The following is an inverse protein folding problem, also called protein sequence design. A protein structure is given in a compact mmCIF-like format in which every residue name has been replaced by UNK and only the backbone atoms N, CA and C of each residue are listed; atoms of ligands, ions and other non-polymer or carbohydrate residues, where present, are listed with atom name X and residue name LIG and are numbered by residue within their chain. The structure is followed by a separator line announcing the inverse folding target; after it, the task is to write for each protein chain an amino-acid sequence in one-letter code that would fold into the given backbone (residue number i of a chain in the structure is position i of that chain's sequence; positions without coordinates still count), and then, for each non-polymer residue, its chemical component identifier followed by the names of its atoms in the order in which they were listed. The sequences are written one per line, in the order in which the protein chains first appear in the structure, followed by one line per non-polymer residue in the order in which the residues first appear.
data_IF_074286508111
#
_entry.id   IF_074286508111
#
_cell.length_a   1.000
_cell.length_b   1.000
_cell.length_c   1.000
_cell.angle_alpha   90.00
_cell.angle_beta   90.00
_cell.angle_gamma   90.00
#
_symmetry.space_group_name_H-M   'P 1'
#
loop_
_entity.id
_entity.type
_entity.pdbx_description
1 polymer ?
#
# COMPACT_ATOMS: atom_id res chain seq x y z
N UNK A 1 -13.65 11.97 19.01
CA UNK A 1 -13.48 12.05 17.79
C UNK A 1 -14.19 10.75 17.14
N UNK A 2 -15.65 11.18 16.89
CA UNK A 2 -16.34 10.24 16.94
C UNK A 2 -16.15 9.14 15.52
N UNK A 3 -16.04 7.98 15.11
CA UNK A 3 -15.81 7.17 13.99
C UNK A 3 -16.82 7.57 12.67
N UNK A 4 -16.43 7.41 11.42
CA UNK A 4 -17.82 7.73 10.31
C UNK A 4 -17.94 7.00 10.10
N UNK A 5 -19.49 6.93 9.58
CA UNK A 5 -20.63 5.36 9.49
C UNK A 5 -19.92 4.75 8.54
N UNK A 6 -20.52 3.55 8.17
CA UNK A 6 -20.17 2.86 7.50
C UNK A 6 -20.23 3.32 6.05
N UNK A 7 -21.20 3.77 5.18
CA UNK A 7 -21.04 4.58 4.10
C UNK A 7 -20.00 5.22 3.59
N UNK A 8 -19.27 5.68 4.74
CA UNK A 8 -17.65 6.70 4.20
C UNK A 8 -16.72 5.86 3.76
N UNK A 9 -16.94 4.34 3.91
CA UNK A 9 -15.37 3.62 3.28
C UNK A 9 -16.19 4.09 1.65
N UNK A 10 -17.42 3.43 1.31
CA UNK A 10 -17.65 3.03 -0.16
C UNK A 10 -17.57 4.43 -0.95
N UNK A 11 -17.83 5.76 -0.44
CA UNK A 11 -17.23 7.12 -1.27
C UNK A 11 -16.24 7.67 -1.14
N UNK A 12 -15.16 6.99 0.14
CA UNK A 12 -13.61 7.11 -0.20
C UNK A 12 -12.93 6.81 -1.19
N UNK A 13 -12.48 7.88 -2.19
CA UNK A 13 -11.30 7.83 -3.27
C UNK A 13 -10.15 7.04 -2.59
N UNK A 14 -9.47 6.20 -3.60
CA UNK A 14 -8.39 5.19 -2.85
C UNK A 14 -7.38 6.82 -2.98
N UNK A 15 -7.04 7.66 -3.51
CA UNK A 15 -6.10 8.80 -3.49
C UNK A 15 -6.14 9.32 -2.35
N UNK A 16 -8.00 9.61 -1.82
CA UNK A 16 -8.52 10.34 -0.78
C UNK A 16 -7.19 9.50 0.63
N UNK A 17 -7.35 8.14 0.40
CA UNK A 17 -6.42 7.03 1.55
C UNK A 17 -4.37 7.29 0.99
N UNK A 18 -4.70 7.49 0.28
CA UNK A 18 -2.98 7.61 -0.26
C UNK A 18 -2.35 9.12 -0.27
N UNK A 19 -3.40 9.90 0.02
CA UNK A 19 -3.03 11.37 0.87
C UNK A 19 -3.03 11.10 2.56
N UNK A 20 -3.95 10.76 2.90
CA UNK A 20 -4.04 10.30 4.53
C UNK A 20 -2.85 9.26 4.65
N UNK A 21 -2.25 9.08 4.42
CA UNK A 21 -1.05 7.69 4.35
C UNK A 21 -0.25 8.78 4.67
N UNK A 22 0.09 9.48 3.78
CA UNK A 22 1.10 10.44 3.58
C UNK A 22 1.19 11.16 4.35
N UNK A 23 0.40 11.73 5.03
CA UNK A 23 0.23 13.15 5.98
C UNK A 23 0.50 12.42 7.40
N UNK A 24 -0.22 11.07 7.77
CA UNK A 24 0.44 10.19 8.67
C UNK A 24 2.00 10.21 9.16
N UNK A 25 2.61 9.62 7.67
CA UNK A 25 3.86 9.64 7.28
C UNK A 25 4.59 10.41 8.22
N UNK A 26 5.57 9.89 9.22
CA UNK A 26 6.98 10.89 9.84
C UNK A 26 7.46 11.82 8.69
N UNK A 27 8.44 12.89 8.88
CA UNK A 27 9.13 13.43 8.46
C UNK A 27 7.97 14.89 7.25
N UNK A 28 6.72 14.16 6.86
CA UNK A 28 5.57 15.18 6.47
C UNK A 28 5.05 16.12 6.92
N UNK A 29 5.45 16.38 8.55
CA UNK A 29 4.66 17.50 9.24
C UNK A 29 4.71 18.47 8.71
N UNK A 30 3.93 19.15 8.36
CA UNK A 30 3.70 20.64 7.56
C UNK A 30 3.65 20.61 6.22
N UNK A 31 3.87 19.70 5.90
CA UNK A 31 3.90 19.88 4.40
C UNK A 31 2.80 20.15 3.47
N UNK A 32 2.98 20.79 2.27
CA UNK A 32 1.87 21.35 1.30
C UNK A 32 0.86 20.58 1.45
N UNK A 33 -0.19 20.01 1.32
CA UNK A 33 -1.22 18.94 1.31
C UNK A 33 -1.62 19.12 -0.66
N UNK A 34 -1.14 20.09 -1.07
CA UNK A 34 -1.04 20.03 -3.00
C UNK A 34 0.14 19.30 -3.02
N UNK A 35 0.99 19.22 -2.33
CA UNK A 35 2.39 18.30 -2.70
C UNK A 35 1.88 16.76 -2.67
N UNK A 36 1.56 16.69 -1.29
CA UNK A 36 1.24 15.44 -0.59
C UNK A 36 -0.15 14.89 -1.65
N UNK A 37 -1.15 15.48 -2.36
CA UNK A 37 -1.97 15.21 -3.33
C UNK A 37 -1.33 14.06 -4.53
N UNK A 38 0.10 15.43 -4.99
CA UNK A 38 0.52 15.39 -6.43
C UNK A 38 1.68 13.82 -6.23
N UNK A 39 2.30 13.79 -4.78
CA UNK A 39 3.42 12.12 -4.48
C UNK A 39 2.23 11.24 -4.50
N UNK A 40 0.94 11.45 -4.11
CA UNK A 40 0.12 9.93 -3.87
C UNK A 40 -0.22 9.66 -4.94
N UNK A 41 -1.10 11.02 -6.64
CA UNK A 41 -1.27 10.45 -7.98
C UNK A 41 0.13 9.90 -8.81
N UNK A 42 1.07 10.39 -8.37
CA UNK A 42 2.25 10.33 -9.10
C UNK A 42 2.88 8.37 -8.84
N UNK A 43 2.37 8.38 -7.43
CA UNK A 43 3.00 6.82 -6.68
C UNK A 43 1.51 6.13 -7.34
N UNK A 44 0.63 6.64 -7.36
CA UNK A 44 -0.02 5.91 -7.70
C UNK A 44 -0.18 5.02 -9.10
N UNK A 45 -0.18 6.27 -10.14
CA UNK A 45 0.08 6.03 -11.60
C UNK A 45 1.35 5.17 -11.71
N UNK A 46 2.22 5.64 -10.93
CA UNK A 46 3.69 4.94 -10.83
C UNK A 46 3.47 3.36 -11.23
N UNK A 47 2.99 3.09 -9.92
CA UNK A 47 2.39 1.92 -9.18
C UNK A 47 1.60 0.82 -10.40
N UNK A 48 1.00 1.25 -10.71
CA UNK A 48 -0.52 0.93 -11.85
C UNK A 48 0.65 0.89 -13.26
N UNK A 49 1.49 1.70 -13.37
CA UNK A 49 2.05 1.45 -14.93
C UNK A 49 3.32 0.31 -14.71
N UNK A 50 3.71 -0.57 -13.62
CA UNK A 50 4.42 -1.14 -13.57
C UNK A 50 4.09 -2.80 -14.42
N UNK A 51 5.32 -3.35 -15.00
CA UNK A 51 4.54 -3.99 -15.57
C UNK A 51 4.23 -5.79 -14.89
N UNK A 52 3.03 -6.63 -15.00
CA UNK A 52 3.13 -7.74 -14.01
C UNK A 52 4.65 -8.40 -13.75
N UNK A 53 4.32 -8.54 -12.35
CA UNK A 53 5.90 -9.51 -12.22
C UNK A 53 5.20 -10.20 -11.14
N UNK A 54 5.93 -11.93 -11.14
CA UNK A 54 5.69 -12.68 -10.19
C UNK A 54 6.37 -12.57 -8.61
N UNK A 55 5.87 -12.34 -7.55
CA UNK A 55 6.82 -12.38 -6.25
C UNK A 55 7.79 -13.78 -6.44
N UNK A 56 8.69 -13.70 -6.08
CA UNK A 56 10.37 -14.56 -6.05
C UNK A 56 10.47 -14.78 -4.93
N UNK A 57 10.37 -14.03 -4.06
CA UNK A 57 10.85 -14.46 -2.78
C UNK A 57 9.94 -15.77 -2.48
N UNK A 58 10.70 -16.13 -1.24
CA UNK A 58 9.82 -17.68 -0.77
C UNK A 58 8.64 -16.97 -0.35
N UNK A 59 7.50 -17.79 -0.07
CA UNK A 59 6.10 -17.85 0.89
C UNK A 59 6.72 -18.34 2.56
N UNK A 60 6.50 -17.77 3.09
CA UNK A 60 6.16 -18.61 4.36
C UNK A 60 4.52 -18.10 5.18
N UNK A 61 3.84 -18.71 5.48
CA UNK A 61 2.25 -18.82 6.70
C UNK A 61 2.66 -18.61 7.96
N UNK A 62 2.48 -17.39 8.40
CA UNK A 62 2.20 -16.95 9.75
C UNK A 62 1.39 -16.33 10.29
N UNK A 63 1.01 -16.27 11.71
CA UNK A 63 0.02 -15.83 12.75
C UNK A 63 0.25 -14.64 13.24
N UNK A 64 -0.25 -13.56 13.78
CA UNK A 64 -0.24 -12.35 14.33
C UNK A 64 0.55 -11.36 13.94
N UNK A 65 -0.19 -11.01 12.25
CA UNK A 65 -0.31 -9.96 11.69
C UNK A 65 -1.10 -9.18 12.22
N UNK A 66 -2.57 -9.57 12.93
CA UNK A 66 -3.74 -8.33 13.23
C UNK A 66 -2.70 -7.45 14.18
N UNK A 67 -2.15 -8.13 15.24
CA UNK A 67 -1.33 -6.90 16.59
C UNK A 67 -0.20 -6.09 15.89
N UNK A 68 0.46 -6.64 15.03
CA UNK A 68 1.08 -5.77 13.57
C UNK A 68 0.86 -4.69 12.51
N UNK A 69 -0.99 -5.02 12.24
CA UNK A 69 -1.40 -4.52 11.40
C UNK A 69 -1.01 -4.86 9.77
N UNK A 70 -0.54 -5.60 9.72
CA UNK A 70 -0.03 -6.56 8.51
C UNK A 70 -0.33 -7.56 7.87
N UNK A 71 -0.70 -7.40 6.64
CA UNK A 71 -1.01 -8.21 5.82
C UNK A 71 -0.29 -10.09 5.17
N UNK A 72 1.26 -9.01 4.84
CA UNK A 72 2.20 -9.42 4.45
C UNK A 72 3.36 -8.66 4.84
N UNK A 73 4.52 -9.11 4.99
CA UNK A 73 5.84 -8.17 5.07
C UNK A 73 6.86 -9.34 4.33
N UNK A 74 7.54 -8.57 3.34
CA UNK A 74 8.87 -9.07 2.76
C UNK A 74 9.97 -8.47 3.69
N UNK A 75 11.20 -10.10 3.61
CA UNK A 75 12.34 -9.97 4.37
C UNK A 75 13.43 -10.41 3.24
N UNK A 76 14.17 -9.54 3.49
CA UNK A 76 14.84 -9.34 2.13
C UNK A 76 16.69 -10.41 2.49
N UNK A 77 16.67 -10.59 4.03
CA UNK A 77 17.95 -11.55 4.45
C UNK A 77 17.31 -12.58 5.75
N UNK A 78 18.28 -13.85 5.67
CA UNK A 78 18.97 -14.17 5.01
C UNK A 78 18.88 -14.69 3.61
N UNK A 79 17.48 -15.15 3.28
CA UNK A 79 16.93 -15.36 2.12
C UNK A 79 15.36 -14.04 2.02
N UNK A 80 15.53 -14.08 0.62
CA UNK A 80 14.14 -13.18 -0.03
C UNK A 80 13.04 -14.06 0.38
N UNK A 81 12.20 -13.43 1.64
CA UNK A 81 10.74 -14.03 2.07
C UNK A 81 9.75 -13.28 2.04
N UNK A 82 8.53 -13.25 1.99
CA UNK A 82 7.72 -12.70 2.08
C UNK A 82 6.60 -13.86 3.39
N UNK A 83 6.21 -12.88 4.68
CA UNK A 83 6.12 -13.77 5.32
C UNK A 83 4.18 -13.29 5.02
N UNK A 84 3.10 -13.99 4.91
CA UNK A 84 2.14 -13.77 4.83
C UNK A 84 1.13 -14.43 6.05
N UNK A 85 0.66 -13.13 6.49
CA UNK A 85 -0.09 -13.18 7.46
C UNK A 85 -1.78 -13.80 7.68
N UNK A 86 -2.01 -15.39 8.26
CA UNK A 86 -3.08 -15.92 7.85
C UNK A 86 -4.00 -15.24 8.48
N UNK A 87 -4.07 -15.02 9.86
CA UNK A 87 -4.89 -13.94 10.56
C UNK A 87 -5.74 -12.84 10.36
N UNK A 88 -4.33 -12.33 9.38
CA UNK A 88 -4.89 -10.79 8.86
C UNK A 88 -5.81 -11.20 7.77
N UNK A 89 -5.50 -12.11 7.00
CA UNK A 89 -6.15 -12.46 5.87
C UNK A 89 -7.67 -12.82 5.61
N UNK A 90 -7.24 -13.63 6.93
CA UNK A 90 -8.94 -14.30 7.72
C UNK A 90 -9.74 -13.16 7.70
N UNK A 91 -9.26 -12.39 8.55
CA UNK A 91 -9.89 -11.20 8.77
C UNK A 91 -10.63 -10.48 7.98
N UNK A 92 -9.62 -10.17 7.07
CA UNK A 92 -10.16 -9.18 5.84
C UNK A 92 -11.14 -9.94 5.02
N UNK A 93 -11.07 -11.38 4.49
CA UNK A 93 -12.01 -11.86 3.92
C UNK A 93 -13.40 -12.01 5.05
N UNK A 94 -13.51 -11.99 5.74
CA UNK A 94 -14.48 -11.97 6.77
C UNK A 94 -15.11 -10.37 7.23
N UNK A 95 -14.04 -9.51 6.96
CA UNK A 95 -14.80 -7.98 6.70
C UNK A 95 -15.24 -7.79 5.51
N UNK A 96 -14.72 -8.00 4.09
CA UNK A 96 -15.19 -8.64 2.79
C UNK A 96 -16.75 -9.02 3.12
N UNK A 97 -16.60 -10.08 3.28
CA UNK A 97 -18.60 -10.81 3.60
C UNK A 97 -19.25 -9.84 4.28
N UNK A 98 -18.74 -8.88 5.74
CA UNK A 98 -19.76 -8.59 6.51
C UNK A 98 -20.18 -7.36 5.46
N UNK A 99 -19.35 -6.73 4.67
CA UNK A 99 -19.65 -5.16 4.26
C UNK A 99 -20.62 -6.01 2.77
N UNK A 100 -20.02 -6.64 2.27
CA UNK A 100 -20.70 -6.92 0.81
C UNK A 100 -19.80 -6.88 -0.39
N UNK A 101 -18.56 -6.66 -0.10
CA UNK A 101 -17.59 -5.92 -0.81
C UNK A 101 -17.16 -6.80 -1.46
N UNK A 102 -17.43 -8.33 -1.81
CA UNK A 102 -17.48 -9.17 -3.07
C UNK A 102 -17.21 -8.54 -4.81
N UNK A 103 -17.78 -7.78 -4.94
CA UNK A 103 -17.81 -7.04 -6.01
C UNK A 103 -16.35 -6.21 -6.47
N UNK A 104 -15.71 -5.85 -5.32
CA UNK A 104 -14.50 -4.87 -5.50
C UNK A 104 -13.29 -6.09 -5.23
N UNK A 105 -13.37 -7.04 -3.94
CA UNK A 105 -12.79 -8.13 -3.46
C UNK A 105 -12.83 -9.46 -3.81
N UNK A 106 -13.15 -9.93 -5.13
CA UNK A 106 -13.26 -11.62 -5.15
C UNK A 106 -12.66 -12.59 -4.44
N UNK A 107 -13.54 -14.03 -4.01
CA UNK A 107 -13.04 -14.86 -3.04
C UNK A 107 -11.15 -15.11 -3.32
N UNK A 108 -10.42 -15.00 -2.86
CA UNK A 108 -9.29 -15.03 -2.73
C UNK A 108 -8.15 -14.00 -2.73
N UNK A 109 -8.76 -13.04 -3.87
CA UNK A 109 -7.89 -12.06 -4.08
C UNK A 109 -7.31 -11.16 -3.33
N UNK A 110 -7.54 -11.42 -1.51
CA UNK A 110 -6.82 -10.75 -0.70
C UNK A 110 -5.20 -11.33 -0.67
N UNK A 111 -5.50 -12.57 -0.84
CA UNK A 111 -4.17 -12.81 -0.84
C UNK A 111 -2.83 -13.09 -2.02
N UNK A 112 -3.58 -12.56 -3.26
CA UNK A 112 -3.17 -12.40 -4.29
C UNK A 112 -2.32 -11.25 -4.23
N UNK A 113 -3.05 -10.59 -3.89
CA UNK A 113 -3.24 -8.84 -3.85
C UNK A 113 -1.95 -8.35 -2.47
N UNK A 114 -1.94 -8.90 -1.36
CA UNK A 114 -0.61 -9.22 -0.78
C UNK A 114 0.35 -9.85 -1.27
N UNK A 115 0.78 -10.48 -2.05
CA UNK A 115 2.06 -11.09 -2.71
C UNK A 115 1.63 -10.20 -4.01
N UNK A 116 1.31 -9.69 -4.70
CA UNK A 116 1.37 -8.46 -5.86
C UNK A 116 1.99 -7.28 -4.61
N UNK A 117 1.45 -6.88 -3.68
CA UNK A 117 1.79 -5.81 -3.19
C UNK A 117 3.51 -6.50 -2.40
N UNK A 118 3.78 -7.42 -2.31
CA UNK A 118 5.05 -7.64 -2.08
C UNK A 118 6.07 -7.97 -3.05
N UNK A 119 5.88 -8.55 -4.05
CA UNK A 119 6.79 -8.25 -5.72
C UNK A 119 7.02 -6.61 -5.51
N UNK A 120 6.51 -5.96 -5.36
CA UNK A 120 6.73 -4.18 -5.73
C UNK A 120 7.73 -4.02 -4.59
N UNK A 121 7.59 -4.24 -3.42
CA UNK A 121 8.81 -4.07 -2.40
C UNK A 121 10.18 -4.33 -2.37
N UNK A 122 9.71 -6.07 -3.09
CA UNK A 122 11.08 -6.71 -3.67
C UNK A 122 12.10 -5.78 -4.62
N UNK A 123 11.13 -5.21 -5.85
CA UNK A 123 11.84 -4.27 -6.84
C UNK A 123 12.04 -3.21 -6.48
N UNK A 124 11.45 -2.12 -5.68
CA UNK A 124 12.38 -0.79 -5.28
C UNK A 124 12.82 -0.95 -3.80
N UNK A 125 13.20 -2.17 -3.55
CA UNK A 125 14.55 -2.75 -2.54
C UNK A 125 15.89 -2.11 -2.90
N UNK A 126 15.94 -2.60 -3.99
CA UNK A 126 17.26 -2.63 -5.29
C UNK A 126 17.59 -2.10 -6.67
N UNK A 127 16.42 -2.34 -7.18
CA UNK A 127 16.02 -1.98 -8.20
C UNK A 127 16.20 -0.73 -8.84
N UNK A 128 16.47 -0.52 -10.40
CA UNK A 128 16.17 0.79 -11.31
C UNK A 128 15.06 1.56 -10.77
N UNK A 129 13.98 0.46 -10.54
CA UNK A 129 12.65 1.29 -10.37
C UNK A 129 12.13 2.16 -8.94
N UNK A 130 13.30 1.69 -7.98
CA UNK A 130 13.36 3.05 -7.04
C UNK A 130 13.46 4.23 -7.47
N UNK A 131 14.95 4.25 -8.16
CA UNK A 131 15.13 5.97 -8.79
C UNK A 131 14.18 6.24 -9.59
N UNK A 132 13.52 5.08 -10.76
CA UNK A 132 12.76 6.01 -11.50
C UNK A 132 11.52 6.47 -10.52
N UNK A 133 11.06 6.19 -9.21
CA UNK A 133 9.85 6.75 -8.56
C UNK A 133 10.27 7.83 -8.07
N UNK A 134 12.10 7.88 -7.59
CA UNK A 134 12.15 9.33 -7.13
C UNK A 134 12.24 10.42 -7.98
N UNK A 135 12.57 10.09 -9.28
CA UNK A 135 12.73 11.09 -10.46
C UNK A 135 11.23 11.21 -10.77
N UNK A 136 9.45 10.48 -10.91
CA UNK A 136 8.41 10.84 -11.02
C UNK A 136 8.37 11.82 -9.79
N UNK A 137 8.25 11.35 -8.53
CA UNK A 137 7.84 12.42 -7.62
C UNK A 137 8.68 13.88 -7.92
N UNK A 138 9.43 13.61 -8.61
CA UNK A 138 10.18 15.13 -8.38
C UNK A 138 10.73 15.96 -7.22
N UNK A 139 10.60 15.10 -6.27
CA UNK A 139 10.96 15.84 -4.77
C UNK A 139 12.76 16.02 -5.03
N UNK A 140 13.63 17.33 -5.07
CA UNK A 140 14.42 17.53 -5.81
C UNK A 140 15.17 17.67 -4.43
N UNK A 141 16.33 17.51 -3.93
CA UNK A 141 16.97 17.98 -2.84
C UNK A 141 17.85 18.98 -2.78
N UNK A 142 18.72 18.56 -4.24
CA UNK A 142 20.16 19.25 -4.33
C UNK A 142 20.15 19.86 -5.95
N UNK A 143 20.54 20.35 -6.16
CA UNK A 143 20.55 21.42 -7.95
C UNK A 143 21.77 21.81 -7.80
N UNK A 144 22.73 21.64 -9.27
CA UNK A 144 24.29 22.11 -9.58
C UNK A 144 23.69 22.25 -10.86
N UNK A 145 23.74 23.34 -11.32
CA UNK A 145 23.52 23.63 -12.67
C UNK A 145 22.28 22.32 -13.52
N UNK A 146 23.26 21.85 -14.23
CA UNK A 146 21.43 20.73 -15.19
C UNK A 146 21.33 19.60 -13.77
N UNK A 147 21.99 19.29 -13.38
CA UNK A 147 22.57 17.83 -12.37
C UNK A 147 21.21 18.14 -11.21
N UNK A 148 20.61 17.42 -11.41
CA UNK A 148 19.52 17.40 -10.08
C UNK A 148 19.46 16.02 -9.17
N UNK A 149 19.37 16.17 -7.50
CA UNK A 149 18.97 14.74 -6.78
C UNK A 149 17.97 15.07 -6.20
N UNK A 150 17.40 13.97 -6.25
CA UNK A 150 16.10 13.38 -5.92
C UNK A 150 16.48 12.69 -4.27
N UNK A 151 15.57 13.17 -3.70
CA UNK A 151 15.00 12.71 -2.09
C UNK A 151 14.00 11.35 -2.47
N UNK A 152 14.65 10.98 -1.13
CA UNK A 152 12.93 9.84 -1.30
C UNK A 152 11.70 10.52 -0.04
N UNK A 153 10.57 10.02 -0.82
CA UNK A 153 9.50 10.37 -0.49
C UNK A 153 8.77 9.07 0.75
N UNK A 154 8.75 9.52 1.63
CA UNK A 154 8.23 8.23 3.03
C UNK A 154 6.58 8.03 2.56
N UNK A 155 6.58 6.44 2.58
CA UNK A 155 5.33 6.11 2.08
C UNK A 155 4.96 6.35 0.41
N UNK A 156 5.82 6.89 -0.45
CA UNK A 156 5.39 6.45 -1.77
C UNK A 156 5.73 4.55 -2.27
N UNK A 157 7.05 4.24 -1.74
CA UNK A 157 6.87 2.91 -1.98
C UNK A 157 5.03 2.36 -1.80
N UNK A 158 4.70 2.49 -0.65
CA UNK A 158 3.33 1.17 -0.05
C UNK A 158 2.44 2.12 -1.03
N UNK A 159 2.22 3.28 -1.47
CA UNK A 159 1.11 3.56 -2.54
C UNK A 159 1.07 2.95 -3.68
N UNK A 160 2.55 3.03 -4.43
CA UNK A 160 2.85 2.32 -5.73
C UNK A 160 2.18 1.12 -5.28
N UNK A 161 3.02 0.01 -4.25
CA UNK A 161 2.80 -1.25 -4.67
C UNK A 161 1.15 -1.70 -4.36
N UNK A 162 0.18 -0.69 -3.81
CA UNK A 162 -1.00 -0.96 -3.75
C UNK A 162 -1.56 -0.68 -4.93
N UNK A 163 -1.49 0.33 -5.52
CA UNK A 163 -2.04 0.65 -6.89
C UNK A 163 -1.89 -0.35 -7.93
N UNK A 164 -0.12 -1.29 -7.70
CA UNK A 164 -0.08 -2.54 -8.53
C UNK A 164 -0.75 -3.59 -7.70
N UNK A 165 -0.93 -3.45 -6.91
CA UNK A 165 -1.62 -5.16 -6.53
C UNK A 165 -3.54 -4.89 -7.01
N UNK A 166 -4.29 -3.56 -6.95
CA UNK A 166 -5.09 -3.73 -7.27
C UNK A 166 -5.09 -3.78 -8.89
N UNK A 167 -4.34 -3.18 -9.87
CA UNK A 167 -4.18 -3.23 -11.20
C UNK A 167 -4.04 -4.45 -11.66
N UNK A 168 -2.88 -5.38 -11.18
CA UNK A 168 -2.94 -6.64 -11.56
C UNK A 168 -3.73 -7.78 -11.20
N UNK A 169 -4.95 -7.72 -9.93
CA UNK A 169 -5.36 -8.66 -9.49
C UNK A 169 -6.61 -7.78 -9.82
N UNK A 170 -7.03 -7.03 -10.55
CA UNK A 170 -8.46 -6.64 -11.10
C UNK A 170 -9.28 -6.16 -10.33
N UNK A 171 -9.24 -5.50 -9.31
CA UNK A 171 -9.25 -5.22 -8.02
C UNK A 171 -10.39 -4.02 -8.00
N UNK A 172 -11.64 -3.94 -7.69
CA UNK A 172 -12.75 -2.85 -7.73
C UNK A 172 -11.92 -1.37 -6.68
N UNK A 173 -11.42 -1.66 -5.72
CA UNK A 173 -10.68 -0.84 -5.14
C UNK A 173 -9.55 -1.16 -4.48
N UNK A 174 -8.61 -0.20 -3.98
CA UNK A 174 -6.98 -0.68 -3.66
C UNK A 174 -7.13 -1.81 -2.73
N UNK A 175 -6.19 -2.58 -2.10
CA UNK A 175 -5.48 -2.71 -0.62
C UNK A 175 -5.92 -2.05 -0.01
N UNK A 176 -4.81 -0.78 -0.29
CA UNK A 176 -5.01 0.50 0.88
C UNK A 176 -6.17 1.04 1.62
N UNK A 177 -7.85 0.45 0.89
CA UNK A 177 -8.75 1.08 1.33
C UNK A 177 -9.07 -0.22 2.56
N UNK A 178 -8.87 -1.57 2.13
CA UNK A 178 -8.86 -2.42 3.00
C UNK A 178 -8.09 -2.55 4.20
N UNK A 179 -6.79 -2.06 3.88
CA UNK A 179 -6.19 -1.91 5.32
C UNK A 179 -6.43 -0.95 6.04
N UNK A 180 -7.08 0.17 5.25
CA UNK A 180 -7.72 0.96 6.18
C UNK A 180 -8.53 0.29 6.95
N UNK A 181 -10.04 -0.41 6.63
CA UNK A 181 -11.39 -0.27 7.26
C UNK A 181 -11.19 -1.87 7.95
N UNK A 182 -9.94 -2.68 7.82
CA UNK A 182 -9.28 -3.09 9.14
C UNK A 182 -8.82 -2.89 10.30
N UNK A 183 -7.71 -1.33 9.80
CA UNK A 183 -7.23 -1.08 11.14
C UNK A 183 -8.78 -0.42 11.84
N UNK A 184 -9.45 0.07 11.28
CA UNK A 184 -10.56 0.82 12.32
C UNK A 184 -11.28 -0.22 12.70
N UNK A 185 -11.70 -1.44 12.27
CA UNK A 185 -12.55 -2.29 12.91
C UNK A 185 -11.63 -3.10 13.99
N UNK A 186 -10.42 -2.96 13.72
CA UNK A 186 -9.42 -3.42 14.92
C UNK A 186 -9.35 -2.25 16.32
N UNK A 187 -9.60 -1.42 16.27
CA UNK A 187 -9.80 -0.17 17.02
C UNK A 187 -11.25 -0.10 17.65
N UNK A 188 -11.70 -0.28 16.87
CA UNK A 188 -13.51 -0.38 17.85
C UNK A 188 -13.57 -1.98 18.25
N UNK A 189 -13.30 -2.79 17.91
CA UNK A 189 -13.54 -3.83 18.83
C UNK A 189 -12.41 -3.75 20.34
N UNK A 190 -11.13 -2.83 20.30
CA UNK A 190 -10.71 -2.68 21.61
C UNK A 190 -11.48 -1.81 22.64
N UNK A 191 -12.73 -1.24 22.00
CA UNK A 191 -13.29 -0.51 23.10
C UNK A 191 -14.57 -0.89 23.03
#
# INVERSE_FOLDING_TARGET
MSSPPAASWETREDLGFAVRLLAATPTHEGRDPELLRHWARTSEAFGAALAPMPCRARITERAGGLERGLLARYVSRPEPTVELYTDTLAAAEELIDARGWRHWYPPGSVREAALAHEAVHEQLHHGPAKGALKRALGHVVLRAGRFRLYGHVAGAEEIAAHAYARTVCGLGRSPLHLTAALADAVTQREK
#
